data_IF_390563720644
#
_entry.id   IF_390563720644
#
_cell.length_a   1.000
_cell.length_b   1.000
_cell.length_c   1.000
_cell.angle_alpha   90.00
_cell.angle_beta   90.00
_cell.angle_gamma   90.00
#
_symmetry.space_group_name_H-M   'P 1'
#
loop_
_entity.id
_entity.type
_entity.pdbx_description
1 polymer ?
#
# COMPACT_ATOMS: atom_id res chain seq x y z
N UNK A 1 -5.41 13.09 -15.36
CA UNK A 1 -4.20 13.40 -15.12
C UNK A 1 -3.11 12.44 -15.82
N UNK A 2 -1.79 12.43 -16.15
CA UNK A 2 -1.07 11.63 -16.98
C UNK A 2 -0.28 10.79 -15.56
N UNK A 3 -0.17 9.69 -16.30
CA UNK A 3 1.10 8.68 -14.85
C UNK A 3 1.66 8.66 -15.01
N UNK A 4 2.94 8.59 -14.04
CA UNK A 4 4.12 8.98 -13.30
C UNK A 4 5.22 8.22 -14.68
N UNK A 5 4.60 7.01 -14.78
CA UNK A 5 6.32 6.53 -16.36
C UNK A 5 5.67 7.59 -17.56
N UNK A 6 4.41 8.44 -17.95
CA UNK A 6 4.65 9.62 -19.09
C UNK A 6 5.49 10.40 -18.43
N UNK A 7 5.22 10.33 -17.65
CA UNK A 7 5.81 12.58 -17.13
C UNK A 7 7.65 11.82 -16.88
N UNK A 8 7.75 10.70 -16.50
CA UNK A 8 9.13 10.23 -16.74
C UNK A 8 9.95 10.05 -17.70
N UNK A 9 9.08 9.75 -18.75
CA UNK A 9 9.22 9.54 -20.54
C UNK A 9 9.63 10.81 -20.94
N UNK A 10 8.78 11.72 -20.88
CA UNK A 10 8.51 13.18 -21.46
C UNK A 10 9.99 13.81 -20.89
N UNK A 11 10.02 13.91 -19.82
CA UNK A 11 11.16 14.30 -18.90
C UNK A 11 12.60 14.08 -19.30
N UNK A 12 12.68 13.05 -19.32
CA UNK A 12 14.01 11.88 -20.16
C UNK A 12 14.08 12.66 -21.44
N UNK A 13 12.86 12.62 -22.70
CA UNK A 13 12.85 12.80 -24.08
C UNK A 13 13.63 13.82 -23.60
N UNK A 14 12.78 15.59 -22.71
CA UNK A 14 13.45 16.59 -23.09
C UNK A 14 14.85 17.29 -22.86
N UNK A 15 15.10 16.20 -21.19
CA UNK A 15 16.53 16.04 -21.31
C UNK A 15 17.80 16.01 -22.67
N UNK A 16 17.18 14.90 -23.24
CA UNK A 16 18.16 13.92 -23.62
C UNK A 16 18.19 14.59 -25.22
N UNK A 17 17.00 15.99 -25.38
CA UNK A 17 17.13 16.42 -26.73
C UNK A 17 17.71 17.97 -26.57
N UNK A 18 17.76 18.13 -25.28
CA UNK A 18 18.79 19.42 -25.16
C UNK A 18 20.17 18.86 -24.84
N UNK A 19 20.32 18.01 -24.11
CA UNK A 19 22.05 17.26 -24.49
C UNK A 19 22.41 17.14 -26.24
N UNK A 20 21.47 16.74 -26.64
CA UNK A 20 22.11 16.52 -28.28
C UNK A 20 22.31 17.86 -28.80
N UNK A 21 21.34 18.95 -28.32
CA UNK A 21 21.06 19.93 -28.88
C UNK A 21 22.66 21.09 -28.50
N UNK A 22 22.80 21.38 -27.20
CA UNK A 22 23.88 21.75 -26.39
C UNK A 22 25.18 20.77 -26.89
N UNK A 23 25.26 19.38 -27.53
CA UNK A 23 26.46 18.69 -28.08
C UNK A 23 26.98 19.23 -29.40
N UNK A 24 25.64 18.77 -29.70
CA UNK A 24 25.60 19.86 -31.40
C UNK A 24 26.17 20.95 -31.61
N UNK A 25 25.97 21.84 -31.19
CA UNK A 25 26.02 23.48 -30.37
C UNK A 25 27.66 23.68 -30.50
N UNK A 26 28.13 22.66 -29.07
CA UNK A 26 29.22 23.11 -29.06
C UNK A 26 30.07 22.68 -30.23
N UNK A 27 29.89 21.48 -30.60
CA UNK A 27 30.39 20.86 -31.80
C UNK A 27 30.54 21.74 -32.61
N UNK A 28 29.61 22.85 -33.44
CA UNK A 28 29.70 23.39 -34.38
C UNK A 28 30.09 24.54 -33.99
N UNK A 29 30.48 25.46 -33.02
CA UNK A 29 31.09 26.19 -32.68
C UNK A 29 32.37 26.35 -32.36
N UNK A 30 33.14 24.98 -32.20
CA UNK A 30 34.36 24.46 -31.89
C UNK A 30 34.78 23.89 -33.27
N UNK A 31 34.19 23.66 -34.39
CA UNK A 31 34.47 23.46 -35.94
C UNK A 31 34.28 24.68 -35.94
N UNK A 32 33.94 25.60 -36.27
CA UNK A 32 33.84 27.01 -37.10
C UNK A 32 35.14 27.94 -36.16
N UNK A 33 35.03 27.69 -35.06
CA UNK A 33 36.22 28.08 -34.83
C UNK A 33 37.50 28.10 -34.99
N UNK A 34 37.90 26.77 -35.14
CA UNK A 34 38.90 26.32 -35.80
C UNK A 34 38.95 26.13 -37.37
N UNK A 35 38.15 26.45 -38.05
CA UNK A 35 38.25 26.73 -39.67
C UNK A 35 38.74 28.50 -40.13
N UNK A 36 37.78 29.49 -38.38
CA UNK A 36 38.52 30.26 -38.96
C UNK A 36 40.12 31.41 -38.08
N UNK A 37 40.73 30.10 -37.67
CA UNK A 37 42.00 30.32 -36.76
C UNK A 37 43.04 30.13 -37.94
N UNK A 38 42.30 29.04 -38.66
CA UNK A 38 43.88 28.43 -39.78
C UNK A 38 43.32 29.42 -40.82
N UNK A 39 43.85 30.56 -41.08
CA UNK A 39 43.72 31.37 -42.41
C UNK A 39 44.11 30.48 -43.81
N UNK A 40 44.54 29.07 -43.94
CA UNK A 40 45.00 28.08 -45.25
C UNK A 40 44.12 26.94 -44.77
N UNK A 41 43.04 27.11 -44.66
CA UNK A 41 42.13 25.47 -44.88
C UNK A 41 42.68 25.37 -45.98
N UNK A 42 42.48 23.78 -46.62
CA UNK A 42 42.49 23.28 -47.83
C UNK A 42 41.12 22.77 -48.24
N UNK A 43 40.88 23.13 -49.75
CA UNK A 43 39.27 22.89 -49.93
C UNK A 43 38.82 21.27 -49.79
N UNK A 44 39.91 20.59 -49.84
CA UNK A 44 39.94 19.01 -49.24
C UNK A 44 39.35 19.08 -47.34
N UNK A 45 40.05 19.90 -47.08
CA UNK A 45 39.33 20.17 -45.18
C UNK A 45 37.88 20.53 -45.19
N UNK A 46 37.73 21.47 -46.15
CA UNK A 46 35.79 22.09 -45.60
C UNK A 46 34.96 20.99 -46.45
N UNK A 47 35.55 19.66 -47.21
CA UNK A 47 34.82 19.04 -48.15
C UNK A 47 34.87 17.61 -46.39
N UNK A 48 36.07 17.41 -45.99
CA UNK A 48 35.86 16.30 -44.94
C UNK A 48 35.12 17.07 -43.81
N UNK A 49 34.62 18.01 -43.70
CA UNK A 49 33.98 18.81 -42.36
C UNK A 49 32.30 18.56 -42.64
N UNK A 50 31.80 18.81 -43.75
CA UNK A 50 30.59 18.93 -44.29
C UNK A 50 30.08 17.64 -44.10
N UNK A 51 31.14 16.45 -44.80
CA UNK A 51 30.55 15.28 -44.51
C UNK A 51 30.46 14.59 -43.22
N UNK A 52 31.77 15.38 -42.38
CA UNK A 52 31.63 14.76 -41.10
C UNK A 52 30.22 15.17 -40.42
N UNK A 53 30.06 16.35 -40.48
CA UNK A 53 28.53 17.04 -40.07
C UNK A 53 27.46 16.40 -40.40
N UNK A 54 27.48 15.97 -41.51
CA UNK A 54 26.01 15.35 -42.32
C UNK A 54 25.96 14.03 -41.97
N UNK A 55 27.30 13.15 -41.55
CA UNK A 55 27.14 11.84 -40.74
C UNK A 55 26.60 12.31 -39.27
N UNK A 56 27.02 12.85 -38.42
CA UNK A 56 26.65 13.45 -37.08
C UNK A 56 24.99 13.60 -37.15
N UNK A 57 24.22 14.45 -38.51
CA UNK A 57 23.32 15.24 -38.26
C UNK A 57 21.95 13.55 -38.61
N UNK A 58 22.61 12.62 -39.33
CA UNK A 58 21.94 11.54 -40.09
C UNK A 58 22.05 10.36 -38.49
N UNK A 59 23.02 10.61 -37.89
CA UNK A 59 23.23 9.93 -37.01
C UNK A 59 22.37 10.32 -35.59
N UNK A 60 22.31 11.32 -34.87
CA UNK A 60 21.51 11.63 -34.05
C UNK A 60 19.67 11.15 -34.22
N UNK A 61 19.13 10.96 -35.06
CA UNK A 61 17.75 10.14 -34.90
C UNK A 61 17.41 9.03 -34.32
N UNK A 62 18.88 8.07 -34.78
CA UNK A 62 19.50 6.81 -34.12
C UNK A 62 19.05 6.84 -33.00
N UNK A 63 20.08 7.60 -32.48
CA UNK A 63 20.56 7.89 -30.99
C UNK A 63 19.30 8.31 -30.18
N UNK A 64 18.18 9.20 -30.19
CA UNK A 64 17.46 9.61 -30.11
C UNK A 64 16.47 8.19 -30.04
N UNK A 65 15.88 7.64 -30.91
CA UNK A 65 14.58 6.63 -30.88
C UNK A 65 15.71 5.59 -29.96
N UNK A 66 16.75 5.36 -30.33
CA UNK A 66 17.49 3.84 -29.67
C UNK A 66 17.09 4.11 -28.17
N UNK A 67 17.75 5.60 -27.32
CA UNK A 67 17.78 6.03 -25.88
C UNK A 67 16.47 6.31 -25.70
N UNK A 68 15.67 6.32 -26.87
CA UNK A 68 13.82 6.69 -26.46
C UNK A 68 13.15 5.05 -25.88
N UNK A 69 13.81 4.05 -26.99
CA UNK A 69 13.08 2.69 -26.65
C UNK A 69 13.81 2.09 -25.51
N UNK A 70 15.13 2.25 -25.03
CA UNK A 70 16.08 2.19 -23.71
C UNK A 70 15.16 2.46 -22.74
N UNK A 71 14.91 3.73 -22.36
CA UNK A 71 14.18 4.23 -21.32
C UNK A 71 12.88 3.60 -21.35
N UNK A 72 12.10 3.64 -22.59
CA UNK A 72 10.77 3.05 -21.98
C UNK A 72 10.58 1.78 -21.04
N UNK A 73 11.45 1.23 -22.05
CA UNK A 73 11.78 -0.16 -21.48
C UNK A 73 12.36 -0.45 -20.39
N UNK A 74 13.11 0.24 -19.41
CA UNK A 74 13.79 0.60 -18.54
C UNK A 74 12.25 1.50 -17.41
N UNK A 75 11.95 2.47 -17.90
CA UNK A 75 10.94 2.67 -16.80
C UNK A 75 10.12 1.68 -16.57
N UNK A 76 9.56 0.79 -17.54
CA UNK A 76 8.18 0.00 -17.49
C UNK A 76 8.65 -1.24 -16.80
N UNK A 77 9.95 -1.40 -16.71
CA UNK A 77 10.78 -2.86 -16.24
C UNK A 77 10.19 -2.61 -14.42
N UNK A 78 10.87 -1.54 -14.22
CA UNK A 78 11.28 -1.01 -13.04
C UNK A 78 9.80 -0.38 -12.21
N UNK A 79 9.11 -0.09 -12.92
CA UNK A 79 7.90 -0.14 -12.12
C UNK A 79 6.94 -1.34 -12.37
N UNK A 80 7.05 -1.92 -13.00
CA UNK A 80 5.88 -3.23 -13.18
C UNK A 80 5.91 -3.94 -11.43
N UNK A 81 7.05 -4.33 -11.05
CA UNK A 81 6.47 -4.79 -8.96
C UNK A 81 5.83 -3.77 -8.35
N UNK A 82 5.88 -2.34 -8.46
CA UNK A 82 5.38 -1.97 -8.02
C UNK A 82 3.91 -1.80 -7.85
N UNK A 83 3.01 -2.30 -9.53
CA UNK A 83 2.00 -2.41 -9.66
C UNK A 83 2.17 -3.65 -9.78
N UNK A 84 2.29 -5.17 -9.19
CA UNK A 84 2.24 -6.08 -9.01
C UNK A 84 1.87 -6.15 -7.44
N UNK A 85 2.82 -5.56 -6.22
CA UNK A 85 2.57 -5.49 -5.21
C UNK A 85 1.45 -4.42 -4.92
N UNK A 86 0.66 -3.00 -5.33
CA UNK A 86 -0.44 -3.01 -5.58
C UNK A 86 -1.65 -3.79 -5.55
N UNK A 87 -1.71 -4.82 -6.88
CA UNK A 87 -2.63 -5.56 -6.89
C UNK A 87 -2.95 -6.26 -5.98
N UNK A 88 -1.84 -6.72 -5.10
CA UNK A 88 -1.95 -7.75 -3.98
C UNK A 88 -2.67 -7.27 -3.42
N UNK A 89 -1.90 -5.99 -2.83
CA UNK A 89 -2.77 -4.72 -1.70
C UNK A 89 -4.23 -4.53 -1.79
N UNK A 90 -4.72 -4.44 -2.78
CA UNK A 90 -6.22 -3.92 -3.52
C UNK A 90 -6.74 -5.43 -3.13
N UNK A 91 -6.38 -6.88 -3.16
CA UNK A 91 -6.81 -7.96 -3.21
C UNK A 91 -7.18 -8.49 -1.50
N UNK A 92 -6.34 -7.48 -0.75
CA UNK A 92 -6.15 -8.22 0.48
C UNK A 92 -7.75 -7.50 0.77
N UNK A 93 -8.71 -7.95 1.81
CA UNK A 93 -9.66 -7.40 2.45
C UNK A 93 -10.09 -7.77 3.82
N UNK A 94 -10.72 -6.89 4.60
CA UNK A 94 -11.12 -7.08 6.01
C UNK A 94 -11.29 -8.05 6.49
N UNK A 95 -12.27 -9.31 5.43
CA UNK A 95 -12.44 -10.78 5.73
C UNK A 95 -11.46 -11.52 5.59
N UNK A 96 -10.61 -11.31 5.18
CA UNK A 96 -9.26 -12.10 4.94
C UNK A 96 -7.71 -10.69 5.49
N UNK A 97 -7.54 -10.97 6.11
CA UNK A 97 -6.02 -10.87 6.28
C UNK A 97 -5.16 -11.28 6.33
N UNK A 98 -4.96 -12.89 6.18
CA UNK A 98 -4.28 -14.05 6.65
C UNK A 98 -3.20 -13.78 4.71
N UNK A 99 -4.28 -13.26 3.85
CA UNK A 99 -3.17 -12.88 2.57
C UNK A 99 -1.94 -12.19 3.29
N UNK A 100 -0.51 -12.32 2.37
CA UNK A 100 0.42 -12.10 2.39
C UNK A 100 1.24 -11.29 0.81
N UNK A 101 1.59 -10.55 1.09
CA UNK A 101 2.73 -9.79 -0.18
C UNK A 101 3.60 -10.62 -0.43
N UNK A 102 4.26 -11.05 -1.71
CA UNK A 102 5.30 -12.28 -1.56
C UNK A 102 6.61 -11.39 -1.66
N UNK A 103 6.73 -12.15 -0.80
CA UNK A 103 9.09 -11.68 -1.36
C UNK A 103 9.56 -11.76 -1.99
N UNK A 104 10.28 -10.92 -2.42
CA UNK A 104 11.41 -10.96 -3.36
C UNK A 104 12.28 -11.60 -3.65
N UNK A 105 13.06 -12.15 -4.77
CA UNK A 105 14.39 -12.96 -3.84
C UNK A 105 15.65 -11.99 -3.97
N UNK A 106 15.08 -10.53 -4.56
CA UNK A 106 16.14 -9.29 -4.40
C UNK A 106 15.64 -8.42 -3.36
N UNK A 107 16.62 -8.30 -2.57
CA UNK A 107 16.80 -7.42 -1.50
C UNK A 107 16.77 -5.91 -1.33
N UNK A 108 15.67 -5.51 -2.10
CA UNK A 108 15.53 -4.19 -2.42
C UNK A 108 15.00 -3.03 -1.61
N UNK A 109 14.19 -1.81 -2.19
CA UNK A 109 13.52 -1.01 -1.57
C UNK A 109 11.92 -1.80 -2.01
N UNK A 110 11.66 -2.23 -3.05
CA UNK A 110 10.49 -2.79 -2.93
C UNK A 110 9.94 -3.92 -1.88
N UNK A 111 11.30 -4.85 -2.22
CA UNK A 111 11.09 -6.04 -0.75
C UNK A 111 10.96 -5.49 0.86
N UNK A 112 11.47 -4.38 1.03
CA UNK A 112 11.51 -3.79 2.38
C UNK A 112 10.01 -3.21 2.57
N UNK A 113 9.69 -2.48 1.30
CA UNK A 113 8.19 -1.85 1.54
C UNK A 113 7.20 -3.02 1.83
N UNK A 114 7.29 -4.35 1.07
CA UNK A 114 6.91 -5.50 1.19
C UNK A 114 6.49 -6.15 2.51
N UNK A 115 7.79 -6.22 3.01
CA UNK A 115 7.96 -6.95 4.52
C UNK A 115 7.41 -5.81 5.32
N UNK A 116 7.18 -4.51 5.33
CA UNK A 116 6.65 -3.40 6.37
C UNK A 116 4.98 -3.21 6.00
N UNK A 117 5.02 -3.80 5.17
CA UNK A 117 3.43 -3.74 4.88
C UNK A 117 2.97 -5.61 5.55
N UNK A 118 3.93 -6.56 5.32
CA UNK A 118 3.26 -7.43 6.05
C UNK A 118 3.32 -7.41 7.33
N UNK A 119 4.38 -6.40 7.69
CA UNK A 119 4.43 -6.48 9.48
C UNK A 119 3.29 -5.38 10.30
N UNK A 120 2.48 -4.75 9.17
CA UNK A 120 1.33 -3.92 9.36
C UNK A 120 0.07 -4.90 9.28
N UNK A 121 0.28 -6.28 8.38
CA UNK A 121 -1.05 -6.75 8.22
C UNK A 121 -1.04 -8.22 9.14
N UNK A 122 0.29 -7.94 9.71
CA UNK A 122 0.48 -8.91 11.24
C UNK A 122 -0.24 -8.16 12.26
N UNK A 123 -0.29 -6.49 12.45
CA UNK A 123 -0.21 -5.41 13.59
C UNK A 123 -1.84 -5.75 13.26
N UNK A 124 -2.32 -5.79 12.39
CA UNK A 124 -4.45 -5.59 12.10
C UNK A 124 -4.78 -6.97 12.00
N UNK A 125 -4.05 -7.93 11.73
CA UNK A 125 -4.85 -9.30 12.01
C UNK A 125 -4.89 -9.97 13.68
N UNK A 126 -4.01 -9.76 14.61
CA UNK A 126 -3.61 -9.65 15.79
C UNK A 126 -5.14 -8.40 16.35
N UNK A 127 -5.59 -7.54 16.10
CA UNK A 127 -6.16 -6.80 16.87
C UNK A 127 -7.62 -7.30 16.04
N UNK A 128 -7.70 -7.35 14.86
CA UNK A 128 -8.52 -8.35 14.72
C UNK A 128 -9.51 -9.32 15.38
N UNK A 129 -8.49 -10.07 15.39
CA UNK A 129 -8.29 -11.37 16.29
C UNK A 129 -9.08 -11.29 17.70
N UNK A 130 -8.80 -10.52 18.10
CA UNK A 130 -8.99 -10.07 19.76
C UNK A 130 -10.36 -9.63 19.56
N UNK A 131 -10.59 -8.57 18.89
CA UNK A 131 -12.07 -7.92 18.70
C UNK A 131 -12.94 -9.31 18.69
N UNK A 132 -12.52 -10.09 17.80
CA UNK A 132 -13.71 -11.03 17.29
C UNK A 132 -14.20 -12.37 18.61
N UNK A 133 -13.06 -12.50 18.73
CA UNK A 133 -12.87 -13.49 20.20
C UNK A 133 -13.68 -13.10 21.16
N UNK A 134 -13.33 -11.55 21.59
CA UNK A 134 -14.16 -11.25 22.37
C UNK A 134 -15.59 -10.88 22.49
N UNK A 135 -16.14 -10.18 20.99
CA UNK A 135 -17.66 -10.40 20.78
C UNK A 135 -17.99 -11.66 20.89
N UNK A 136 -17.33 -12.96 20.51
CA UNK A 136 -18.20 -14.02 20.37
C UNK A 136 -18.06 -14.63 22.01
N UNK A 137 -17.29 -14.23 22.62
CA UNK A 137 -17.07 -14.94 24.26
C UNK A 137 -18.14 -13.80 25.30
N UNK A 138 -18.16 -12.53 24.26
CA UNK A 138 -19.52 -11.89 25.17
C UNK A 138 -20.92 -12.16 24.96
N UNK A 139 -21.05 -12.41 23.68
CA UNK A 139 -22.10 -13.14 22.95
C UNK A 139 -22.57 -14.40 23.51
N UNK A 140 -21.68 -15.54 23.95
CA UNK A 140 -22.34 -15.98 24.67
C UNK A 140 -22.41 -16.23 26.20
N UNK A 141 -21.60 -15.54 26.79
CA UNK A 141 -21.60 -15.52 28.32
C UNK A 141 -22.99 -14.54 28.99
N UNK A 142 -23.35 -13.54 28.26
CA UNK A 142 -24.68 -12.56 28.26
C UNK A 142 -25.90 -13.46 27.44
N UNK A 143 -26.10 -14.45 26.87
CA UNK A 143 -27.25 -15.15 26.22
C UNK A 143 -27.18 -15.97 27.18
N UNK A 144 -26.78 -16.89 27.99
CA UNK A 144 -26.84 -17.63 29.07
C UNK A 144 -27.78 -17.32 30.20
N UNK A 145 -27.45 -16.23 30.72
CA UNK A 145 -28.38 -15.57 32.26
C UNK A 145 -29.70 -15.23 31.50
N UNK A 146 -29.42 -14.41 30.43
CA UNK A 146 -30.85 -13.90 29.61
C UNK A 146 -31.59 -15.00 29.39
N UNK A 147 -31.47 -16.10 28.53
CA UNK A 147 -32.06 -17.82 28.67
C UNK A 147 -32.91 -17.82 29.88
N UNK A 148 -31.78 -18.20 31.06
CA UNK A 148 -32.12 -18.65 32.42
C UNK A 148 -33.27 -17.38 33.02
N UNK A 149 -33.21 -16.19 32.98
CA UNK A 149 -34.44 -15.39 32.68
C UNK A 149 -35.58 -15.42 32.28
N UNK A 150 -35.34 -15.35 30.96
CA UNK A 150 -36.67 -15.61 30.16
C UNK A 150 -37.46 -16.94 30.82
N UNK A 151 -36.80 -17.91 31.03
CA UNK A 151 -37.36 -19.42 31.36
C UNK A 151 -38.26 -19.69 32.82
N UNK A 152 -37.58 -18.37 33.41
CA UNK A 152 -37.91 -18.63 34.69
C UNK A 152 -39.53 -17.28 35.13
N UNK A 153 -39.43 -16.24 34.24
CA UNK A 153 -40.45 -15.50 34.02
C UNK A 153 -41.62 -16.28 33.33
N UNK A 154 -41.54 -17.39 31.78
CA UNK A 154 -42.48 -18.06 31.34
C UNK A 154 -43.15 -19.23 32.35
N UNK A 155 -42.21 -19.39 33.06
CA UNK A 155 -42.87 -20.66 34.22
C UNK A 155 -43.30 -19.87 35.26
N UNK A 156 -43.01 -18.45 35.63
CA UNK A 156 -43.91 -17.76 36.25
C UNK A 156 -45.47 -17.19 35.78
N UNK A 157 -45.14 -17.08 34.87
CA UNK A 157 -46.77 -16.50 33.98
C UNK A 157 -47.47 -17.84 33.61
N UNK A 158 -46.61 -19.03 33.14
CA UNK A 158 -47.81 -20.23 33.18
C UNK A 158 -49.01 -20.21 34.14
N UNK A 159 -49.03 -20.06 34.99
CA UNK A 159 -50.12 -20.52 35.98
C UNK A 159 -50.46 -19.37 37.09
N UNK A 160 -51.21 -18.82 37.93
CA UNK A 160 -51.15 -18.03 38.79
C UNK A 160 -50.61 -18.98 40.07
N UNK A 161 -49.74 -18.51 40.90
CA UNK A 161 -49.22 -18.98 42.38
C UNK A 161 -49.68 -17.81 43.30
N UNK A 162 -48.90 -18.02 44.16
CA UNK A 162 -49.08 -17.62 45.90
C UNK A 162 -47.68 -16.56 46.01
N UNK A 163 -48.29 -15.62 46.46
CA UNK A 163 -47.43 -14.05 46.80
C UNK A 163 -45.83 -14.31 46.95
N UNK A 164 -45.45 -15.16 47.68
CA UNK A 164 -43.85 -15.92 48.43
C UNK A 164 -43.53 -16.26 47.05
N UNK A 165 -44.10 -17.52 46.79
CA UNK A 165 -43.28 -17.74 44.90
C UNK A 165 -43.05 -16.55 44.40
N UNK A 166 -43.91 -15.67 43.77
CA UNK A 166 -43.74 -14.80 42.46
C UNK A 166 -42.47 -13.91 43.34
N UNK A 167 -42.13 -13.63 44.68
CA UNK A 167 -41.24 -12.99 45.38
C UNK A 167 -39.99 -13.51 45.18
N UNK A 168 -40.24 -14.89 45.52
CA UNK A 168 -38.63 -15.59 45.47
C UNK A 168 -38.38 -15.43 43.87
N UNK A 169 -38.82 -15.51 43.30
CA UNK A 169 -38.84 -15.47 41.05
C UNK A 169 -38.13 -14.24 41.34
N UNK A 170 -38.98 -13.20 41.49
CA UNK A 170 -38.08 -11.94 41.64
C UNK A 170 -36.88 -11.70 42.14
N UNK A 171 -36.65 -12.68 43.48
CA UNK A 171 -34.94 -12.28 44.17
C UNK A 171 -34.18 -12.80 43.18
N UNK A 172 -34.30 -14.16 42.53
CA UNK A 172 -33.70 -14.79 41.64
C UNK A 172 -33.51 -14.04 40.40
N UNK A 173 -34.50 -13.33 39.32
CA UNK A 173 -34.19 -12.36 38.57
C UNK A 173 -33.26 -11.13 39.08
N UNK A 174 -33.57 -10.57 40.09
CA UNK A 174 -32.38 -9.64 41.02
C UNK A 174 -30.90 -10.13 40.79
N UNK A 175 -30.54 -11.06 41.47
CA UNK A 175 -29.63 -11.84 41.20
C UNK A 175 -29.09 -12.36 40.21
N UNK A 176 -29.15 -12.96 38.74
CA UNK A 176 -28.95 -12.73 37.78
C UNK A 176 -28.61 -11.26 36.79
N UNK A 177 -29.50 -10.60 37.10
CA UNK A 177 -29.66 -9.09 36.35
C UNK A 177 -27.82 -8.51 37.20
N UNK A 178 -27.76 -8.70 38.33
CA UNK A 178 -26.65 -8.18 39.47
C UNK A 178 -25.08 -9.26 38.15
N UNK A 179 -25.76 -10.23 38.15
CA UNK A 179 -24.45 -11.33 37.80
C UNK A 179 -24.27 -10.24 36.55
N UNK A 180 -25.20 -10.28 35.59
CA UNK A 180 -24.80 -9.74 33.73
C UNK A 180 -24.55 -8.50 34.19
N UNK A 181 -24.80 -7.49 35.37
CA UNK A 181 -24.28 -6.20 35.16
C UNK A 181 -22.88 -5.97 35.38
N UNK A 182 -22.68 -7.00 36.43
CA UNK A 182 -20.72 -7.46 36.56
C UNK A 182 -19.90 -7.78 35.09
N UNK A 183 -20.57 -8.99 34.57
CA UNK A 183 -20.08 -9.81 33.52
C UNK A 183 -19.91 -8.10 32.41
N UNK A 184 -20.64 -7.14 32.20
CA UNK A 184 -20.58 -5.95 31.65
C UNK A 184 -19.60 -5.45 31.74
N UNK A 185 -19.60 -5.08 32.85
CA UNK A 185 -18.59 -4.16 33.65
C UNK A 185 -16.93 -4.39 33.43
N UNK A 186 -17.25 -6.24 33.56
CA UNK A 186 -15.65 -6.43 33.08
C UNK A 186 -15.05 -7.13 31.57
N UNK A 187 -16.35 -6.63 30.69
CA UNK A 187 -15.94 -6.68 29.34
C UNK A 187 -15.43 -5.57 29.03
N UNK A 188 -15.78 -4.29 29.64
CA UNK A 188 -15.55 -2.88 29.08
C UNK A 188 -14.43 -2.50 29.96
N UNK A 189 -14.08 -3.27 31.13
CA UNK A 189 -12.65 -3.23 30.87
C UNK A 189 -11.30 -3.67 30.79
N UNK A 190 -12.02 -4.50 30.13
CA UNK A 190 -11.05 -5.73 29.05
C UNK A 190 -10.86 -5.06 27.87
N UNK A 191 -11.98 -4.46 27.82
CA UNK A 191 -11.80 -3.50 26.02
C UNK A 191 -11.16 -2.32 26.28
N UNK A 192 -10.99 -1.87 27.20
CA UNK A 192 -10.81 -0.75 27.38
C UNK A 192 -8.61 -1.08 27.58
N UNK A 193 -8.55 -2.22 28.65
CA UNK A 193 -7.16 -2.45 29.02
C UNK A 193 -6.54 -3.22 27.40
N UNK A 194 -7.52 -3.50 26.49
CA UNK A 194 -6.29 -4.84 25.40
C UNK A 194 -6.44 -2.91 24.48
N UNK A 195 -7.19 -1.96 24.66
CA UNK A 195 -7.37 -0.75 23.38
C UNK A 195 -5.37 -0.20 24.04
N UNK A 196 -4.93 -0.09 25.32
CA UNK A 196 -4.03 0.54 26.26
C UNK A 196 -3.01 -0.89 25.56
N UNK A 197 -2.97 -2.03 25.32
CA UNK A 197 -1.81 -2.78 25.06
C UNK A 197 -0.83 -2.63 23.79
N UNK A 198 -2.22 -2.10 22.79
CA UNK A 198 -2.76 -2.04 21.61
C UNK A 198 -1.40 -0.72 21.07
N UNK A 199 -1.40 0.49 21.98
CA UNK A 199 -1.40 1.59 21.60
C UNK A 199 0.72 1.78 21.91
N UNK A 200 0.88 0.52 23.17
CA UNK A 200 2.06 0.26 23.46
C UNK A 200 3.16 -0.51 22.65
N UNK A 201 2.82 -1.27 21.67
CA UNK A 201 3.63 -2.07 20.77
C UNK A 201 3.81 -1.44 19.46
#
# INVERSE_FOLDING_TARGET
>A
MLSIKVKLLLWFLAIQTLILAGFNYALYINVEHTLHERTYVTLEAHEAIEHFLGTLWLLNPFILIFSSVGGYVLVHKYFQPIHAMLHEIKAITPKDLSKRIEQRPFNDEINHLALAFNEMLDRLEKAFRGVKEFNTNASHELRTPLTIMRGEIEIALRKQRPNDEYRTILQTQLEEIMILQKMIEELLFQAETHTMETIYM
#
